data_IF_706575069698
#
_entry.id   IF_706575069698
#
_cell.length_a   1.000
_cell.length_b   1.000
_cell.length_c   1.000
_cell.angle_alpha   90.00
_cell.angle_beta   90.00
_cell.angle_gamma   90.00
#
_symmetry.space_group_name_H-M   'P 1'
#
loop_
_entity.id
_entity.type
_entity.pdbx_description
1 polymer ?
#
# COMPACT_ATOMS: atom_id res chain seq x y z
N UNK A 1 -8.10 4.77 23.50
CA UNK A 1 -6.81 4.27 23.39
C UNK A 1 -6.33 5.49 22.93
N UNK A 2 -4.80 5.73 22.81
CA UNK A 2 -4.50 6.46 22.09
C UNK A 2 -3.89 6.59 21.56
N UNK A 3 -4.11 7.32 20.13
CA UNK A 3 -4.13 7.34 18.87
C UNK A 3 -3.10 8.36 18.42
N UNK A 4 -1.95 7.99 17.33
CA UNK A 4 -1.64 8.52 16.35
C UNK A 4 -2.22 8.57 14.83
N UNK A 5 -3.27 9.77 14.41
CA UNK A 5 -3.60 10.19 13.24
C UNK A 5 -2.25 11.14 12.21
N UNK A 6 -2.25 10.10 11.04
CA UNK A 6 -0.80 10.44 10.42
C UNK A 6 -1.37 10.80 9.17
N UNK A 7 -1.40 12.26 8.91
CA UNK A 7 -1.89 12.71 7.57
C UNK A 7 -0.95 12.97 6.79
N UNK A 8 -1.51 12.68 5.33
CA UNK A 8 -0.57 12.93 4.62
C UNK A 8 -1.79 13.84 3.38
N UNK A 9 -1.52 15.36 3.71
CA UNK A 9 -2.46 16.25 2.68
C UNK A 9 -1.89 16.21 1.41
N UNK A 10 -0.64 15.76 0.56
CA UNK A 10 -0.85 15.49 -0.24
C UNK A 10 -1.49 14.53 -1.02
N UNK A 11 -2.36 13.63 -0.30
CA UNK A 11 -3.16 12.47 -1.03
C UNK A 11 -4.41 13.06 -1.54
N UNK A 12 -4.89 12.13 -2.52
CA UNK A 12 -5.83 12.94 -3.53
C UNK A 12 -7.48 12.94 -2.79
N UNK A 13 -7.62 12.22 -1.93
CA UNK A 13 -8.51 12.06 -1.26
C UNK A 13 -8.42 12.54 0.11
N UNK A 14 -7.86 13.23 0.73
CA UNK A 14 -7.34 13.46 1.85
C UNK A 14 -6.79 15.28 2.01
N UNK A 15 -8.60 15.86 2.21
CA UNK A 15 -8.64 17.28 2.31
C UNK A 15 -8.90 17.80 3.84
N UNK A 16 -8.97 19.38 4.26
CA UNK A 16 -8.89 19.77 5.14
C UNK A 16 -10.18 19.56 6.20
N UNK A 17 -11.03 19.24 5.16
CA UNK A 17 -12.92 18.85 5.71
C UNK A 17 -12.83 17.71 6.08
N UNK A 18 -12.21 16.34 5.30
CA UNK A 18 -12.00 15.36 5.91
C UNK A 18 -11.19 14.90 7.09
N UNK A 19 -10.13 15.56 7.28
CA UNK A 19 -9.17 15.39 7.69
C UNK A 19 -10.15 15.83 9.23
N UNK A 20 -10.76 17.14 9.32
CA UNK A 20 -11.72 17.41 10.66
C UNK A 20 -12.36 16.70 11.20
N UNK A 21 -13.25 15.65 10.15
CA UNK A 21 -14.54 14.99 10.56
C UNK A 21 -13.88 13.84 10.53
N UNK A 22 -12.76 13.14 10.01
CA UNK A 22 -12.32 11.76 10.44
C UNK A 22 -11.67 11.90 11.92
N UNK A 23 -10.97 13.13 12.33
CA UNK A 23 -10.23 13.65 13.62
C UNK A 23 -11.44 13.69 14.72
N UNK A 24 -12.44 13.93 14.35
CA UNK A 24 -13.58 14.18 15.52
C UNK A 24 -14.55 12.72 15.34
N UNK A 25 -14.16 12.13 14.57
CA UNK A 25 -14.95 11.17 14.94
C UNK A 25 -14.01 9.65 15.36
N UNK A 26 -12.92 10.04 15.48
CA UNK A 26 -12.14 9.36 16.19
C UNK A 26 -12.13 9.47 17.69
N UNK A 27 -11.87 11.34 17.57
CA UNK A 27 -11.71 11.65 19.32
C UNK A 27 -13.10 11.22 20.10
N UNK A 28 -14.00 10.56 19.38
CA UNK A 28 -15.34 10.62 20.25
C UNK A 28 -15.12 9.44 21.33
N UNK A 29 -14.80 8.51 21.47
CA UNK A 29 -14.12 7.19 22.28
C UNK A 29 -12.71 7.17 22.37
N UNK A 30 -11.60 8.13 21.48
CA UNK A 30 -10.02 7.73 21.87
C UNK A 30 -9.30 9.24 21.84
N UNK A 31 -8.10 9.26 22.52
CA UNK A 31 -7.27 10.43 22.83
C UNK A 31 -6.67 10.61 21.29
N UNK A 32 -6.92 11.57 20.55
CA UNK A 32 -6.22 11.36 19.20
C UNK A 32 -5.22 12.61 19.00
N UNK A 33 -3.61 12.33 18.42
CA UNK A 33 -3.35 13.37 17.96
C UNK A 33 -2.91 13.16 16.74
N UNK A 34 -2.74 14.60 16.30
CA UNK A 34 -2.58 14.62 14.18
C UNK A 34 -1.45 15.02 14.14
N UNK A 35 -0.67 14.79 13.15
CA UNK A 35 0.30 14.88 12.99
C UNK A 35 0.27 15.05 10.80
N UNK A 36 1.13 15.65 10.43
CA UNK A 36 1.22 15.74 8.88
C UNK A 36 2.18 15.64 8.52
N UNK A 37 2.61 14.85 7.42
CA UNK A 37 3.37 14.67 6.83
C UNK A 37 3.62 15.84 5.90
N UNK A 38 5.15 16.06 4.93
CA UNK A 38 5.50 16.85 4.21
C UNK A 38 6.61 16.38 3.08
N UNK A 39 6.87 15.17 3.76
CA UNK A 39 8.06 14.58 2.72
C UNK A 39 8.31 12.97 2.87
N UNK A 40 8.69 12.31 2.59
CA UNK A 40 9.15 10.57 2.30
C UNK A 40 9.73 10.53 3.70
N UNK A 41 9.63 9.94 4.06
CA UNK A 41 9.92 9.14 5.42
C UNK A 41 9.26 9.65 7.11
N UNK A 42 8.43 10.45 6.68
CA UNK A 42 7.66 11.41 7.66
C UNK A 42 6.49 10.75 8.48
N UNK A 43 6.34 9.64 7.75
CA UNK A 43 4.87 8.57 8.70
C UNK A 43 5.99 7.88 8.99
N UNK A 44 7.11 6.95 8.78
CA UNK A 44 8.07 6.25 9.16
C UNK A 44 8.68 6.85 10.66
N UNK A 45 8.77 8.02 10.68
CA UNK A 45 9.76 8.77 12.27
C UNK A 45 8.24 8.97 12.94
N UNK A 46 7.05 9.63 12.48
CA UNK A 46 6.03 9.80 13.48
C UNK A 46 5.90 8.18 14.06
N UNK A 47 5.51 7.38 13.41
CA UNK A 47 4.77 6.00 13.64
C UNK A 47 6.22 5.63 14.92
N UNK A 48 7.11 5.82 14.52
CA UNK A 48 8.86 5.34 15.45
C UNK A 48 8.43 5.94 16.61
N UNK A 49 7.89 6.80 16.40
CA UNK A 49 8.22 7.57 17.80
C UNK A 49 6.42 7.47 18.90
N UNK A 50 5.55 7.19 17.89
CA UNK A 50 4.64 6.92 18.49
C UNK A 50 4.84 5.36 19.17
N UNK A 51 5.34 4.39 18.85
CA UNK A 51 5.65 3.02 19.16
C UNK A 51 6.31 3.04 20.12
N UNK A 52 7.54 4.18 20.52
CA UNK A 52 8.57 4.76 21.35
C UNK A 52 7.95 5.02 22.65
N UNK A 53 6.83 5.93 22.47
CA UNK A 53 6.19 6.57 23.29
C UNK A 53 4.57 5.54 23.73
N UNK A 54 4.38 4.79 24.14
CA UNK A 54 3.38 3.90 23.66
C UNK A 54 2.16 3.85 23.60
N UNK A 55 2.20 4.53 22.35
CA UNK A 55 0.75 4.48 21.82
C UNK A 55 0.11 3.44 21.61
N UNK A 56 -1.33 3.67 21.72
CA UNK A 56 -1.78 2.58 21.25
C UNK A 56 -2.13 1.75 19.85
N UNK A 57 -2.19 2.71 18.73
CA UNK A 57 -2.64 2.74 17.46
C UNK A 57 -1.87 3.74 17.00
N UNK A 58 -1.26 3.92 15.71
CA UNK A 58 -1.02 4.95 14.40
C UNK A 58 -1.91 4.92 13.11
N UNK A 59 -2.96 5.45 13.04
CA UNK A 59 -3.23 5.13 11.77
C UNK A 59 -3.15 6.29 10.38
N UNK A 60 -2.70 5.71 9.49
CA UNK A 60 -2.49 6.14 8.13
C UNK A 60 -3.53 6.71 7.56
N UNK A 61 -3.27 8.50 7.39
CA UNK A 61 -4.10 8.92 6.73
C UNK A 61 -3.74 9.29 5.49
N UNK A 62 -3.66 8.44 4.36
CA UNK A 62 -3.36 8.89 3.38
C UNK A 62 -3.36 7.76 2.18
N UNK A 63 -2.46 7.83 0.93
CA UNK A 63 -2.17 6.31 0.05
C UNK A 63 -1.50 5.20 0.71
N UNK A 64 -1.18 4.47 -0.10
CA UNK A 64 -0.60 2.58 0.13
C UNK A 64 0.58 3.02 0.18
N UNK A 65 1.22 4.58 0.08
CA UNK A 65 2.91 4.50 0.33
C UNK A 65 3.20 5.63 1.90
N UNK A 66 1.99 5.84 2.11
CA UNK A 66 1.76 6.61 3.23
C UNK A 66 1.87 5.18 4.49
N UNK A 67 0.66 3.95 4.03
CA UNK A 67 0.79 3.07 5.18
C UNK A 67 1.46 2.60 5.37
N UNK A 68 2.26 2.04 3.95
CA UNK A 68 3.94 1.47 3.70
C UNK A 68 5.00 2.01 4.49
N UNK A 69 4.87 3.45 4.80
CA UNK A 69 5.91 4.03 6.12
C UNK A 69 5.28 3.71 7.45
N UNK A 70 4.00 4.36 7.73
CA UNK A 70 3.92 3.61 9.16
C UNK A 70 3.73 2.27 9.57
N UNK A 71 3.54 1.17 8.58
CA UNK A 71 4.02 0.17 8.92
C UNK A 71 5.39 -0.13 9.13
N UNK A 72 6.23 0.06 8.52
CA UNK A 72 8.03 0.23 8.70
C UNK A 72 8.31 0.62 10.37
N UNK A 73 7.48 1.68 10.67
CA UNK A 73 7.82 2.40 11.75
C UNK A 73 7.29 1.69 12.92
N UNK A 74 6.19 0.93 13.21
CA UNK A 74 5.17 -0.08 13.96
C UNK A 74 5.56 -1.29 14.10
N UNK A 75 6.46 -1.94 12.64
CA UNK A 75 6.79 -3.09 12.88
C UNK A 75 7.24 -4.04 13.94
N UNK A 76 7.24 -4.64 14.39
CA UNK A 76 7.49 -5.54 15.17
C UNK A 76 7.43 -4.96 16.86
N UNK A 77 6.44 -3.86 17.46
CA UNK A 77 6.14 -3.27 18.03
C UNK A 77 4.68 -3.45 18.58
N UNK A 78 4.44 -3.08 19.86
CA UNK A 78 2.48 -3.68 20.35
C UNK A 78 1.64 -2.62 19.68
N UNK A 79 2.57 -1.20 19.14
CA UNK A 79 1.95 -0.18 18.57
C UNK A 79 1.16 -1.21 17.28
N UNK A 80 -0.35 -0.96 16.87
CA UNK A 80 -1.20 -1.26 16.32
C UNK A 80 -1.50 -0.38 15.15
N UNK A 81 -1.19 -0.88 13.68
CA UNK A 81 -1.51 0.16 12.69
C UNK A 81 -3.19 -0.20 12.18
N UNK A 82 -3.28 1.29 11.73
CA UNK A 82 -4.67 1.32 11.06
C UNK A 82 -4.49 1.97 10.11
N UNK A 83 -5.78 2.11 9.21
CA UNK A 83 -5.49 2.77 7.68
C UNK A 83 -6.74 3.68 7.65
N UNK A 84 -6.67 4.53 7.08
CA UNK A 84 -8.17 5.24 6.23
C UNK A 84 -7.47 6.21 4.77
N UNK A 85 -8.56 5.61 3.93
CA UNK A 85 -8.42 5.86 2.59
C UNK A 85 -8.19 7.20 1.87
N UNK A 86 -6.81 7.15 1.79
CA UNK A 86 -6.44 9.03 1.09
C UNK A 86 -6.29 8.91 0.20
N UNK A 87 -5.28 7.99 -0.73
CA UNK A 87 -4.93 7.84 -2.22
C UNK A 87 -6.56 8.08 -3.15
N UNK A 88 -5.51 7.52 -4.64
CA UNK A 88 -6.66 6.89 -5.80
C UNK A 88 -7.17 5.79 -5.45
N UNK A 89 -6.24 4.68 -4.82
CA UNK A 89 -6.38 3.36 -4.99
C UNK A 89 -6.95 2.42 -3.64
N UNK A 90 -5.80 3.23 -2.92
CA UNK A 90 -5.78 2.92 -1.28
C UNK A 90 -6.18 0.53 -1.26
N UNK A 91 -5.46 0.26 -1.70
CA UNK A 91 -5.51 -1.17 -2.14
C UNK A 91 -5.60 -1.92 -0.72
N UNK A 92 -5.00 -1.58 0.46
CA UNK A 92 -5.12 -2.69 1.48
C UNK A 92 -5.59 -2.30 2.62
N UNK A 93 -6.82 -0.56 2.65
CA UNK A 93 -7.95 -0.58 3.17
C UNK A 93 -9.00 -1.50 2.52
N UNK A 94 -8.88 -1.18 1.28
CA UNK A 94 -10.42 -2.03 0.86
C UNK A 94 -9.75 -3.34 0.59
N UNK A 95 -8.90 -4.18 0.24
CA UNK A 95 -8.88 -5.42 0.92
C UNK A 95 -8.79 -5.66 2.15
N UNK A 96 -8.70 -4.92 3.28
CA UNK A 96 -8.85 -5.61 4.56
C UNK A 96 -10.86 -4.89 4.35
N UNK A 97 -11.41 -4.69 3.58
CA UNK A 97 -12.55 -4.77 3.70
C UNK A 97 -13.48 -3.37 4.09
N UNK A 98 -12.13 -2.17 4.44
CA UNK A 98 -12.84 -0.90 4.34
C UNK A 98 -13.37 -0.28 3.60
N UNK A 99 -14.37 0.78 3.73
CA UNK A 99 -14.72 1.49 2.78
C UNK A 99 -13.85 2.27 2.29
N UNK A 100 -14.13 2.60 0.98
CA UNK A 100 -13.14 3.69 0.25
C UNK A 100 -13.62 5.43 0.10
N UNK A 101 -14.65 5.93 1.10
CA UNK A 101 -15.06 6.97 1.86
C UNK A 101 -14.01 6.97 3.09
N UNK A 102 -13.57 8.06 2.93
CA UNK A 102 -12.25 8.09 4.23
C UNK A 102 -13.14 8.31 6.07
N UNK A 103 -14.74 9.37 5.64
CA UNK A 103 -15.48 9.61 6.68
C UNK A 103 -15.96 8.00 6.90
N UNK A 104 -16.20 7.30 6.43
CA UNK A 104 -16.94 6.61 6.42
C UNK A 104 -16.40 4.49 7.19
N UNK A 105 -14.84 5.23 6.55
CA UNK A 105 -13.81 4.06 7.36
C UNK A 105 -13.40 4.44 8.76
N UNK A 106 -13.53 5.97 8.85
CA UNK A 106 -13.40 6.43 10.10
C UNK A 106 -14.01 5.74 11.38
N UNK A 107 -15.49 5.91 10.60
CA UNK A 107 -16.84 5.02 12.18
C UNK A 107 -16.61 3.73 11.94
N UNK A 108 -16.02 2.62 10.94
CA UNK A 108 -15.65 1.62 10.42
C UNK A 108 -14.92 1.08 11.81
N UNK A 109 -13.08 2.06 12.11
CA UNK A 109 -12.49 1.68 12.21
C UNK A 109 -12.24 2.44 13.82
N UNK A 110 -13.46 3.50 14.15
CA UNK A 110 -13.88 3.69 15.12
C UNK A 110 -14.13 3.09 15.89
N UNK A 111 -15.31 1.98 15.71
CA UNK A 111 -16.22 0.94 15.99
C UNK A 111 -15.42 -0.41 16.60
N UNK A 112 -14.11 -0.72 15.26
CA UNK A 112 -13.19 -1.58 15.76
C UNK A 112 -12.37 -1.91 16.60
N UNK A 113 -11.76 -0.60 16.50
CA UNK A 113 -10.87 -0.28 18.10
C UNK A 113 -11.45 -0.09 19.45
N UNK A 114 -12.59 0.00 19.02
CA UNK A 114 -13.92 0.10 20.65
C UNK A 114 -13.62 -1.21 20.97
N UNK A 115 -13.75 -1.83 20.07
CA UNK A 115 -14.64 -3.65 20.49
C UNK A 115 -12.95 -4.24 20.39
N UNK A 116 -11.96 -3.76 20.14
CA UNK A 116 -10.32 -4.46 20.43
C UNK A 116 -10.20 -5.29 19.24
N UNK A 117 -10.52 -5.15 17.96
CA UNK A 117 -10.18 -5.55 17.27
C UNK A 117 -9.04 -5.50 16.61
N UNK A 118 -7.85 -6.13 16.71
CA UNK A 118 -6.64 -5.92 16.34
C UNK A 118 -5.84 -7.38 16.25
N UNK A 119 -5.85 -7.23 15.11
CA UNK A 119 -5.26 -8.99 14.64
C UNK A 119 -4.01 -8.76 13.86
N UNK A 120 -2.64 -9.56 14.50
CA UNK A 120 -1.55 -9.35 14.49
C UNK A 120 -1.34 -10.26 13.05
N UNK A 121 -0.52 -9.23 12.03
CA UNK A 121 -0.65 -9.70 10.35
C UNK A 121 1.01 -9.71 9.86
N UNK A 122 1.50 -10.86 8.52
CA UNK A 122 2.78 -10.80 8.57
C UNK A 122 2.71 -9.55 7.31
N UNK A 123 4.04 -8.68 7.57
CA UNK A 123 4.72 -7.81 6.30
C UNK A 123 5.47 -8.45 5.78
N UNK A 124 5.54 -7.90 4.79
CA UNK A 124 6.59 -8.06 3.67
C UNK A 124 8.08 -7.19 3.83
N UNK A 125 9.37 -7.57 3.96
CA UNK A 125 10.24 -6.85 3.82
C UNK A 125 11.28 -6.48 2.85
N UNK A 126 11.49 -5.15 1.81
CA UNK A 126 12.35 -5.42 0.65
C UNK A 126 13.34 -4.03 1.31
N UNK A 127 15.00 -4.34 1.35
CA UNK A 127 15.51 -3.15 1.61
C UNK A 127 15.59 -2.16 3.12
N UNK A 128 14.80 -2.94 4.03
CA UNK A 128 14.64 -2.49 5.27
C UNK A 128 13.20 -1.50 5.50
N UNK A 129 12.63 -1.53 4.14
CA UNK A 129 11.05 -0.78 4.26
C UNK A 129 10.10 -2.13 4.31
N UNK A 130 9.11 -1.97 5.19
CA UNK A 130 7.73 -3.21 5.20
C UNK A 130 6.81 -2.54 3.85
N UNK A 131 6.64 -4.06 3.66
CA UNK A 131 4.98 -3.27 2.80
C UNK A 131 3.82 -4.16 3.05
N UNK A 132 2.57 -3.73 3.00
CA UNK A 132 1.61 -4.43 3.83
C UNK A 132 0.82 -5.50 2.66
N UNK A 133 1.10 -5.57 1.54
CA UNK A 133 0.75 -5.83 0.21
C UNK A 133 1.02 -6.42 -1.03
N UNK A 134 1.95 -5.69 -1.68
CA UNK A 134 2.83 -6.00 -2.45
C UNK A 134 4.03 -5.08 -2.81
N UNK A 135 5.09 -5.82 -3.10
CA UNK A 135 6.52 -5.28 -3.95
C UNK A 135 6.57 -5.70 -5.50
N UNK A 136 6.58 -4.41 -6.47
CA UNK A 136 7.50 -4.92 -7.58
C UNK A 136 8.75 -5.27 -8.17
N UNK A 137 9.14 -5.60 -9.03
CA UNK A 137 10.67 -5.63 -9.67
C UNK A 137 10.47 -5.49 -11.02
N UNK A 138 11.62 -5.03 -11.47
CA UNK A 138 11.17 -5.22 -12.93
C UNK A 138 10.61 -4.50 -13.78
N UNK A 139 9.44 -4.68 -14.67
CA UNK A 139 8.60 -4.10 -15.87
C UNK A 139 7.65 -3.16 -14.79
N UNK A 140 6.83 -3.93 -13.45
CA UNK A 140 6.34 -2.87 -12.55
C UNK A 140 6.99 -1.83 -11.17
N UNK A 141 7.99 -2.26 -10.96
CA UNK A 141 8.60 -1.05 -10.72
C UNK A 141 9.27 0.13 -11.65
N UNK A 142 9.57 -0.37 -12.81
CA UNK A 142 9.86 0.80 -13.75
C UNK A 142 8.01 1.45 -14.43
N UNK A 143 6.87 0.97 -13.79
CA UNK A 143 5.67 1.64 -14.44
C UNK A 143 5.44 2.26 -13.33
N UNK A 144 5.80 2.15 -11.99
CA UNK A 144 5.60 2.74 -10.88
C UNK A 144 6.17 3.64 -10.38
N UNK A 145 7.43 3.95 -11.33
CA UNK A 145 8.64 5.19 -11.36
C UNK A 145 8.56 6.15 -12.21
N UNK A 146 7.72 5.54 -13.68
CA UNK A 146 6.98 6.62 -14.25
C UNK A 146 5.64 7.29 -13.82
N UNK A 147 4.79 6.46 -13.29
CA UNK A 147 3.81 7.44 -12.53
C UNK A 147 4.35 8.53 -11.38
N UNK A 148 5.01 7.70 -10.66
CA UNK A 148 5.55 8.88 -10.11
C UNK A 148 6.62 9.83 -10.38
N UNK A 149 7.37 9.94 -11.28
CA UNK A 149 7.63 10.94 -11.90
C UNK A 149 6.77 11.84 -12.46
N UNK A 150 5.29 11.63 -12.83
CA UNK A 150 4.19 12.67 -12.96
C UNK A 150 3.41 12.67 -11.85
N UNK A 151 4.07 12.81 -10.19
CA UNK A 151 3.45 13.03 -9.47
C UNK A 151 2.03 14.36 -9.09
N UNK A 152 2.38 15.51 -10.28
CA UNK A 152 1.36 16.38 -10.15
C UNK A 152 0.09 16.20 -10.85
N UNK A 153 0.48 15.05 -12.02
CA UNK A 153 -0.71 14.75 -12.65
C UNK A 153 -1.20 13.22 -12.28
N UNK A 154 -1.12 12.66 -10.89
CA UNK A 154 -1.29 11.45 -10.50
C UNK A 154 -2.36 11.79 -9.05
N UNK A 155 -2.58 13.11 -9.05
CA UNK A 155 -3.71 13.75 -8.07
C UNK A 155 -5.47 14.07 -9.04
N UNK A 156 -4.91 14.28 -10.23
CA UNK A 156 -6.26 14.54 -11.07
C UNK A 156 -6.46 13.07 -12.01
N UNK A 157 -5.56 12.45 -11.97
CA UNK A 157 -5.33 11.30 -13.75
C UNK A 157 -5.21 9.94 -12.72
N UNK A 158 -5.15 9.45 -11.20
CA UNK A 158 -4.77 8.22 -10.73
C UNK A 158 -4.98 6.84 -11.62
N UNK A 159 -6.30 6.29 -12.26
CA UNK A 159 -6.19 4.88 -13.21
C UNK A 159 -5.71 5.19 -14.46
N UNK A 160 -6.29 6.14 -15.32
CA UNK A 160 -5.89 6.36 -16.40
C UNK A 160 -4.43 6.88 -16.75
N UNK A 161 -3.83 7.58 -15.69
CA UNK A 161 -2.04 7.89 -15.92
C UNK A 161 -1.76 6.26 -15.10
N UNK A 162 -2.29 5.81 -14.29
CA UNK A 162 -1.24 4.30 -14.35
C UNK A 162 -1.62 3.23 -15.98
N UNK A 163 -2.90 3.14 -16.19
CA UNK A 163 -2.37 2.65 -17.19
C UNK A 163 -1.90 3.29 -19.10
N UNK A 164 -1.68 4.65 -18.71
CA UNK A 164 -1.12 4.93 -20.02
C UNK A 164 0.68 5.01 -19.58
N UNK A 165 0.95 4.84 -18.15
CA UNK A 165 2.48 4.66 -17.68
C UNK A 165 2.75 3.24 -18.04
N UNK A 166 1.77 2.37 -17.71
CA UNK A 166 2.03 0.82 -18.25
C UNK A 166 2.46 0.48 -19.43
N UNK A 167 1.61 1.10 -20.22
CA UNK A 167 1.38 1.24 -22.07
C UNK A 167 3.06 1.97 -22.84
N UNK A 168 2.78 2.89 -22.12
CA UNK A 168 3.83 3.95 -22.75
C UNK A 168 5.94 3.34 -22.15
N UNK A 169 5.85 2.59 -20.74
CA UNK A 169 6.89 1.95 -20.15
C UNK A 169 6.69 0.49 -21.46
N UNK A 170 5.89 -0.32 -21.44
CA UNK A 170 5.98 -1.31 -22.34
C UNK A 170 6.21 -1.11 -23.50
N UNK A 171 5.96 0.24 -24.41
CA UNK A 171 6.11 0.60 -25.67
C UNK A 171 7.31 0.94 -25.91
N UNK A 172 8.22 1.95 -25.30
CA UNK A 172 9.50 2.54 -25.36
C UNK A 172 10.14 2.60 -23.82
N UNK A 173 9.66 2.26 -23.00
CA UNK A 173 10.63 2.49 -21.94
C UNK A 173 11.43 1.04 -21.17
N UNK A 174 11.15 0.33 -21.54
CA UNK A 174 11.70 -1.10 -21.47
C UNK A 174 11.88 -1.98 -22.02
N UNK A 175 13.68 -2.66 -21.55
CA UNK A 175 13.97 -3.28 -22.64
C UNK A 175 13.41 -4.61 -22.55
N UNK A 176 12.63 -5.32 -23.72
CA UNK A 176 11.59 -6.56 -23.79
C UNK A 176 12.20 -7.40 -24.00
N UNK A 177 13.63 -7.30 -24.55
CA UNK A 177 14.43 -8.40 -25.27
C UNK A 177 15.40 -9.10 -24.23
N UNK A 178 15.69 -8.61 -23.37
CA UNK A 178 16.80 -8.96 -22.25
C UNK A 178 15.87 -8.96 -20.72
N UNK A 179 15.98 -10.08 -20.16
CA UNK A 179 15.34 -10.16 -18.84
C UNK A 179 16.35 -9.17 -18.13
N UNK A 180 16.15 -8.96 -16.87
CA UNK A 180 16.73 -8.06 -16.24
C UNK A 180 16.92 -9.15 -14.47
N UNK A 181 16.57 -9.64 -14.33
CA UNK A 181 16.48 -10.55 -12.91
C UNK A 181 16.40 -12.33 -13.20
N UNK A 182 16.80 -12.56 -11.76
CA UNK A 182 16.57 -13.66 -11.14
C UNK A 182 15.74 -13.73 -10.03
N UNK A 183 15.03 -14.86 -9.50
CA UNK A 183 14.33 -15.15 -8.15
C UNK A 183 14.97 -16.32 -8.06
N UNK A 184 15.42 -16.29 -6.79
CA UNK A 184 15.60 -17.51 -5.91
C UNK A 184 14.48 -17.32 -4.68
N UNK A 185 13.95 -18.16 -4.49
CA UNK A 185 13.55 -18.68 -3.12
C UNK A 185 13.82 -19.42 -2.55
N UNK A 186 13.69 -19.33 -0.71
CA UNK A 186 14.41 -19.30 0.19
C UNK A 186 14.87 -21.10 0.39
N UNK A 187 13.49 -21.70 -0.34
CA UNK A 187 13.60 -23.11 -0.75
C UNK A 187 14.70 -23.76 -1.61
N UNK A 188 15.10 -22.81 -2.26
CA UNK A 188 16.33 -23.03 -3.51
C UNK A 188 15.69 -22.91 -4.87
N UNK A 189 14.31 -23.00 -4.99
CA UNK A 189 13.55 -22.76 -6.37
C UNK A 189 13.99 -21.44 -7.03
N UNK A 190 14.41 -21.36 -8.15
CA UNK A 190 14.66 -20.33 -8.97
C UNK A 190 14.10 -20.45 -10.31
N UNK A 191 14.00 -19.04 -10.38
CA UNK A 191 13.46 -18.51 -11.83
C UNK A 191 14.43 -17.96 -12.35
N UNK A 192 14.61 -18.00 -13.69
CA UNK A 192 15.57 -17.18 -14.34
C UNK A 192 15.19 -16.86 -15.45
N UNK A 193 15.57 -15.21 -16.08
CA UNK A 193 15.49 -14.74 -16.99
C UNK A 193 13.93 -14.01 -16.85
N UNK A 194 13.65 -13.43 -15.57
CA UNK A 194 12.32 -12.77 -15.29
C UNK A 194 12.33 -11.52 -15.98
N UNK A 195 11.25 -10.58 -16.45
CA UNK A 195 11.12 -9.45 -16.78
C UNK A 195 10.16 -8.61 -15.31
N UNK A 196 9.62 -9.30 -14.59
CA UNK A 196 8.28 -8.96 -14.16
C UNK A 196 8.27 -9.77 -12.74
N UNK A 197 8.69 -9.57 -11.80
CA UNK A 197 7.84 -10.25 -9.99
C UNK A 197 7.28 -8.95 -9.25
N UNK A 198 6.46 -9.78 -8.70
CA UNK A 198 5.31 -9.32 -7.62
C UNK A 198 5.60 -10.02 -6.80
N UNK A 199 6.18 -9.97 -5.65
CA UNK A 199 5.78 -10.29 -4.10
C UNK A 199 4.57 -9.40 -3.09
N UNK A 200 4.20 -10.58 -3.78
CA UNK A 200 2.82 -10.50 -2.69
C UNK A 200 2.42 -10.94 -1.44
N UNK A 201 2.31 -9.97 -0.31
CA UNK A 201 1.26 -10.35 1.16
C UNK A 201 -0.11 -10.39 0.47
N UNK A 202 -0.74 -9.55 -0.06
CA UNK A 202 -2.09 -10.25 -0.12
C UNK A 202 -2.81 -9.99 -1.39
N UNK A 203 -4.05 -10.14 -1.75
CA UNK A 203 -5.19 -10.42 -2.56
C UNK A 203 -5.88 -9.68 -2.36
N UNK A 204 -6.67 -8.72 -3.35
CA UNK A 204 -6.21 -8.53 -4.72
C UNK A 204 -4.74 -7.90 -5.17
N UNK A 205 -3.97 -8.19 -6.40
CA UNK A 205 -2.61 -7.52 -6.50
C UNK A 205 -3.38 -5.58 -6.33
N UNK A 206 -4.65 -5.46 -7.08
CA UNK A 206 -5.05 -3.92 -7.29
C UNK A 206 -6.52 -4.00 -7.58
N UNK A 207 -6.91 -2.71 -7.93
CA UNK A 207 -8.28 -2.30 -8.29
C UNK A 207 -8.38 -1.80 -9.24
N UNK A 208 -9.25 -2.12 -10.18
CA UNK A 208 -9.35 -0.88 -11.62
C UNK A 208 -10.91 -0.48 -11.28
N UNK A 209 -11.37 0.72 -10.71
CA UNK A 209 -12.60 1.09 -10.47
C UNK A 209 -12.90 0.73 -8.87
N UNK A 210 -14.22 -0.58 -9.36
CA UNK A 210 -14.75 -1.14 -7.97
C UNK A 210 -14.03 -2.46 -7.91
N UNK A 211 -13.71 -3.15 -9.32
CA UNK A 211 -12.86 -4.62 -9.49
C UNK A 211 -11.58 -4.84 -9.39
N UNK A 212 -11.64 -5.63 -8.21
CA UNK A 212 -10.59 -6.42 -7.67
C UNK A 212 -9.56 -6.71 -9.44
N UNK A 213 -8.29 -7.11 -8.99
CA UNK A 213 -7.60 -7.68 -10.34
C UNK A 213 -6.87 -8.03 -9.28
N UNK A 214 -6.94 -9.70 -9.86
CA UNK A 214 -5.90 -11.03 -8.77
C UNK A 214 -4.97 -11.46 -9.48
N UNK A 215 -3.76 -11.33 -9.24
CA UNK A 215 -2.68 -12.07 -9.74
C UNK A 215 -2.05 -13.42 -9.21
N UNK A 216 -2.92 -13.66 -7.45
CA UNK A 216 -2.24 -14.90 -6.49
C UNK A 216 -3.36 -14.76 -5.77
N UNK A 217 -5.06 -14.92 -5.83
CA UNK A 217 -6.10 -15.47 -4.80
C UNK A 217 -5.37 -15.79 -3.41
N UNK A 218 -4.42 -16.73 -3.81
CA UNK A 218 -4.16 -17.26 -2.32
C UNK A 218 -3.17 -16.50 -1.42
N UNK A 219 -2.99 -15.86 -2.11
CA UNK A 219 -2.26 -14.56 -1.24
C UNK A 219 -2.59 -14.11 0.25
N UNK A 220 -2.67 -14.21 1.69
CA UNK A 220 -2.96 -13.67 2.35
C UNK A 220 -2.31 -13.12 3.47
N UNK A 221 -2.49 -12.41 4.46
CA UNK A 221 -1.71 -12.01 5.63
C UNK A 221 -1.26 -12.55 6.72
N UNK A 222 -1.96 -13.97 6.75
CA UNK A 222 -1.72 -15.12 7.63
C UNK A 222 -0.98 -16.16 6.81
N UNK A 223 -0.56 -15.96 5.60
CA UNK A 223 0.53 -16.92 4.88
C UNK A 223 1.76 -16.26 4.41
N UNK A 224 3.00 -17.27 4.13
CA UNK A 224 3.86 -16.56 3.51
C UNK A 224 3.61 -16.10 2.24
N UNK A 225 4.60 -15.10 2.16
CA UNK A 225 4.83 -14.14 0.55
C UNK A 225 4.44 -15.16 -0.27
N UNK A 226 3.82 -14.64 -1.58
CA UNK A 226 3.38 -15.44 -2.40
C UNK A 226 4.23 -14.64 -3.74
N UNK A 227 5.07 -15.50 -4.83
CA UNK A 227 6.31 -14.79 -5.76
C UNK A 227 4.93 -14.85 -6.99
N UNK A 228 5.26 -14.11 -7.88
CA UNK A 228 4.54 -14.19 -9.10
C UNK A 228 5.47 -13.87 -10.09
N UNK A 229 6.36 -14.32 -10.71
CA UNK A 229 7.38 -13.95 -11.88
C UNK A 229 6.86 -13.72 -13.35
N UNK A 230 7.22 -13.39 -14.79
CA UNK A 230 6.88 -13.84 -15.56
C UNK A 230 8.22 -13.33 -16.45
N UNK A 231 8.43 -14.78 -17.21
CA UNK A 231 9.27 -14.63 -18.06
C UNK A 231 9.71 -14.26 -19.50
N UNK A 232 8.29 -13.71 -19.69
CA UNK A 232 7.74 -13.19 -21.12
C UNK A 232 6.68 -12.45 -20.83
N UNK A 233 7.00 -10.96 -21.56
CA UNK A 233 6.54 -9.85 -21.74
C UNK A 233 5.23 -9.41 -23.46
N UNK A 234 5.25 -10.88 -23.40
CA UNK A 234 3.92 -10.51 -24.25
C UNK A 234 2.78 -9.97 -24.62
N UNK A 235 1.66 -9.51 -25.36
CA UNK A 235 0.64 -9.03 -25.01
C UNK A 235 -0.19 -10.34 -24.95
N UNK A 236 -0.20 -12.00 -25.26
CA UNK A 236 -1.20 -13.05 -24.71
C UNK A 236 -0.03 -13.30 -23.17
N UNK A 237 0.87 -13.01 -22.98
CA UNK A 237 0.62 -13.60 -21.39
C UNK A 237 0.39 -12.10 -20.45
N UNK A 238 0.12 -11.09 -21.01
CA UNK A 238 -0.47 -9.97 -20.27
C UNK A 238 -1.90 -9.99 -20.19
N UNK A 239 -2.37 -10.47 -21.20
CA UNK A 239 -3.69 -10.70 -21.25
C UNK A 239 -4.32 -11.68 -20.76
N UNK A 240 -3.08 -12.61 -20.30
CA UNK A 240 -3.61 -14.07 -19.66
C UNK A 240 -3.77 -14.32 -18.45
N UNK A 241 -2.92 -12.77 -18.05
CA UNK A 241 -2.38 -12.98 -16.25
C UNK A 241 -3.72 -11.89 -15.54
N UNK A 242 -4.40 -11.13 -16.57
CA UNK A 242 -5.42 -10.24 -15.74
C UNK A 242 -6.79 -10.36 -16.69
#
# INVERSE_FOLDING_TARGET
MRLLLVVNSFASSVTPRNTVVVHRRLSRDHDVEVVETNRRGHATRFAVDAARRGLDAVIAFGGDGTLNEVATGVAGTETALGVLPGGSTNVFARTIGLSNDPVAAADELADALGEGHITPVGLGTVNGRHFCFHTGVGFDAAVVAAVERRASLKRWFGHPLFIWSTVSTWSRGFDRARPNHSVTAGDGRSIDGAFLTVVLNTSPYTFLGNRPVDLAPVASLDRPLVVVSLTRLDLATLGGTF
#
